data_IF_338463273880
#
_entry.id   IF_338463273880
#
_cell.length_a   1.000
_cell.length_b   1.000
_cell.length_c   1.000
_cell.angle_alpha   90.00
_cell.angle_beta   90.00
_cell.angle_gamma   90.00
#
_symmetry.space_group_name_H-M   'P 1'
#
loop_
_entity.id
_entity.type
_entity.pdbx_description
1 polymer ?
#
# COMPACT_ATOMS: atom_id res chain seq x y z
N UNK A 1 -25.14 -4.95 33.60
CA UNK A 1 -24.49 -3.26 32.91
C UNK A 1 -24.07 -2.86 33.79
N UNK A 2 -23.14 -2.75 34.41
CA UNK A 2 -22.30 -2.08 35.58
C UNK A 2 -22.09 -0.23 35.26
N UNK A 3 -23.29 0.37 36.06
CA UNK A 3 -23.40 1.47 35.33
C UNK A 3 -22.18 2.03 36.09
N UNK A 4 -21.24 3.14 34.64
CA UNK A 4 -20.06 2.98 35.12
C UNK A 4 -20.16 4.54 35.95
N UNK A 5 -20.04 4.69 37.20
CA UNK A 5 -20.74 6.14 38.16
C UNK A 5 -19.36 7.45 38.18
N UNK A 6 -18.62 6.95 37.00
CA UNK A 6 -17.34 7.95 36.97
C UNK A 6 -18.11 9.35 36.66
N UNK A 7 -17.13 10.71 37.02
CA UNK A 7 -17.72 11.84 37.35
C UNK A 7 -17.16 11.85 35.71
N UNK A 8 -17.60 13.12 34.80
CA UNK A 8 -16.34 13.14 33.68
C UNK A 8 -15.35 13.89 33.80
N UNK A 9 -15.12 14.64 34.75
CA UNK A 9 -13.89 15.35 35.28
C UNK A 9 -12.93 13.99 35.57
N UNK A 10 -13.18 12.63 35.86
CA UNK A 10 -12.33 11.65 36.41
C UNK A 10 -12.05 10.93 34.89
N UNK A 11 -13.30 10.78 34.43
CA UNK A 11 -12.71 10.33 32.96
C UNK A 11 -12.09 11.19 31.88
N UNK A 12 -11.99 12.37 32.19
CA UNK A 12 -10.68 13.41 31.54
C UNK A 12 -9.22 12.88 32.16
N UNK A 13 -9.38 12.98 33.28
CA UNK A 13 -7.73 12.65 33.96
C UNK A 13 -7.13 11.44 33.44
N UNK A 14 -8.25 10.28 33.20
CA UNK A 14 -7.87 9.15 33.02
C UNK A 14 -7.94 9.27 31.85
N UNK A 15 -8.47 10.02 30.63
CA UNK A 15 -7.74 9.99 29.33
C UNK A 15 -6.39 10.56 29.19
N UNK A 16 -6.41 11.50 30.47
CA UNK A 16 -4.75 12.19 30.05
C UNK A 16 -3.86 10.79 30.27
N UNK A 17 -4.13 10.08 31.67
CA UNK A 17 -3.26 8.88 32.34
C UNK A 17 -3.04 8.19 31.34
N UNK A 18 -4.05 7.78 30.12
CA UNK A 18 -3.90 6.61 29.43
C UNK A 18 -2.55 7.22 28.35
N UNK A 19 -1.53 6.30 29.13
CA UNK A 19 -0.50 6.68 27.44
C UNK A 19 -0.86 6.15 26.22
N UNK A 20 -0.39 6.69 25.11
CA UNK A 20 -0.46 6.33 23.79
C UNK A 20 -0.14 4.66 23.63
N UNK A 21 -0.48 3.87 23.75
CA UNK A 21 -0.49 2.64 24.43
C UNK A 21 -0.28 1.53 23.44
N UNK A 22 -0.48 2.28 21.94
CA UNK A 22 -0.81 1.56 20.91
C UNK A 22 -0.06 2.22 19.81
N UNK A 23 0.73 3.41 19.75
CA UNK A 23 0.73 4.10 18.43
C UNK A 23 -0.46 4.56 17.52
N UNK A 24 -1.30 4.32 17.75
CA UNK A 24 -2.69 4.88 17.00
C UNK A 24 -2.27 6.00 16.21
N UNK A 25 -2.12 7.03 16.34
CA UNK A 25 -2.03 8.40 16.50
C UNK A 25 -0.86 8.71 15.44
N UNK A 26 0.40 7.92 15.70
CA UNK A 26 1.23 7.89 14.96
C UNK A 26 0.88 6.77 13.41
N UNK A 27 0.76 5.74 13.60
CA UNK A 27 -0.06 5.22 12.59
C UNK A 27 -1.24 5.41 11.71
N UNK A 28 -1.92 6.27 12.22
CA UNK A 28 -2.97 7.04 11.62
C UNK A 28 -2.29 8.24 10.86
N UNK A 29 -1.35 8.56 11.28
CA UNK A 29 -0.65 10.40 10.49
C UNK A 29 0.46 9.68 9.35
N UNK A 30 0.80 8.17 9.41
CA UNK A 30 1.15 7.98 8.70
C UNK A 30 0.67 7.20 7.35
N UNK A 31 -0.67 7.26 7.59
CA UNK A 31 -1.33 6.32 6.39
C UNK A 31 -1.20 7.40 5.39
N UNK A 32 -0.72 6.51 4.23
CA UNK A 32 -0.61 7.31 2.51
C UNK A 32 -1.80 6.37 1.69
N UNK A 33 -2.57 6.62 1.03
CA UNK A 33 -2.85 6.05 -0.33
C UNK A 33 -2.86 6.65 -1.50
N UNK A 34 -2.81 5.85 -2.71
CA UNK A 34 -2.32 6.27 -4.06
C UNK A 34 -3.48 5.78 -4.64
N UNK A 35 -3.80 6.61 -5.68
CA UNK A 35 -4.96 6.07 -6.74
C UNK A 35 -3.77 6.73 -8.01
N UNK A 36 -3.95 5.96 -9.18
CA UNK A 36 -3.23 5.83 -10.35
C UNK A 36 -3.78 5.73 -11.85
N UNK A 37 -3.45 5.75 -12.85
CA UNK A 37 -3.90 5.73 -14.26
C UNK A 37 -2.95 6.06 -14.92
N UNK A 38 -3.05 5.76 -16.65
CA UNK A 38 -1.70 6.13 -17.06
C UNK A 38 -1.26 7.33 -17.32
N UNK A 39 0.17 7.52 -16.64
CA UNK A 39 1.03 8.90 -16.49
C UNK A 39 0.09 9.68 -15.66
N UNK A 40 -0.51 9.18 -14.46
CA UNK A 40 -0.88 10.37 -13.62
C UNK A 40 -0.95 9.23 -12.46
N UNK A 41 -0.22 10.11 -11.01
CA UNK A 41 -0.47 8.81 -9.75
C UNK A 41 -0.86 10.45 -8.87
N UNK A 42 -1.90 9.92 -7.82
CA UNK A 42 -2.27 11.05 -7.26
C UNK A 42 -1.73 10.45 -5.51
N UNK A 43 -0.86 10.91 -4.35
CA UNK A 43 -1.05 10.03 -3.12
C UNK A 43 -1.57 11.30 -2.07
N UNK A 44 -2.36 10.95 -1.36
CA UNK A 44 -3.05 12.06 -0.05
C UNK A 44 -3.04 11.34 1.32
N UNK A 45 -3.09 11.54 2.22
CA UNK A 45 -2.79 11.12 3.59
C UNK A 45 -4.04 11.11 4.26
N UNK A 46 -4.25 10.54 5.48
CA UNK A 46 -5.87 10.43 5.95
C UNK A 46 -6.55 11.42 6.15
N UNK A 47 -6.17 12.76 5.77
CA UNK A 47 -6.92 13.89 5.76
C UNK A 47 -7.32 14.04 4.55
N UNK A 48 -6.84 13.35 3.86
CA UNK A 48 -7.48 13.98 2.09
C UNK A 48 -6.32 14.89 1.41
N UNK A 49 -5.62 15.54 2.28
CA UNK A 49 -4.41 15.82 1.37
C UNK A 49 -3.30 15.54 1.04
N UNK A 50 -3.35 16.04 0.07
CA UNK A 50 -2.25 16.11 -1.38
C UNK A 50 -0.80 15.59 -0.99
N UNK A 51 -0.45 14.76 -0.88
CA UNK A 51 1.34 14.64 -0.44
C UNK A 51 2.27 14.43 -2.10
N UNK A 52 1.48 13.81 -2.78
CA UNK A 52 2.46 13.56 -3.75
C UNK A 52 1.39 13.37 -5.04
N UNK A 53 2.00 13.86 -6.02
CA UNK A 53 1.28 14.05 -7.68
C UNK A 53 2.93 13.80 -8.54
N UNK A 54 2.48 12.60 -9.15
CA UNK A 54 2.99 12.18 -10.10
C UNK A 54 2.68 12.66 -11.84
N UNK A 55 2.84 13.73 -12.44
CA UNK A 55 2.71 13.47 -14.27
C UNK A 55 3.19 13.54 -15.24
N UNK A 56 3.19 12.07 -15.75
CA UNK A 56 3.76 11.79 -16.60
C UNK A 56 3.08 12.45 -18.13
N UNK A 57 4.09 11.99 -19.34
CA UNK A 57 3.90 12.68 -20.92
C UNK A 57 2.73 12.72 -20.76
N UNK A 58 2.00 11.19 -20.59
CA UNK A 58 0.70 10.80 -21.50
C UNK A 58 -0.72 11.18 -20.86
N UNK A 59 -0.14 12.36 -19.50
CA UNK A 59 -1.12 12.88 -18.84
C UNK A 59 -1.49 14.37 -19.44
N UNK A 60 0.07 14.70 -19.91
CA UNK A 60 0.03 16.56 -20.20
C UNK A 60 -0.66 16.23 -21.58
N UNK A 61 -0.91 15.00 -22.29
CA UNK A 61 -1.61 14.69 -23.43
C UNK A 61 -2.85 15.11 -23.63
N UNK A 62 -3.86 14.77 -22.60
CA UNK A 62 -4.88 14.85 -22.16
C UNK A 62 -5.59 16.15 -22.04
N UNK A 63 -4.65 17.54 -22.25
CA UNK A 63 -4.62 18.93 -21.82
C UNK A 63 -5.20 19.54 -20.93
N UNK A 64 -5.55 20.62 -20.41
CA UNK A 64 -5.37 20.96 -18.91
C UNK A 64 -7.04 20.73 -18.26
N UNK A 65 -7.99 20.76 -18.68
CA UNK A 65 -9.33 20.68 -17.67
C UNK A 65 -9.50 18.93 -17.94
N UNK A 66 -8.94 17.75 -19.12
CA UNK A 66 -9.13 16.85 -18.46
C UNK A 66 -8.13 15.97 -17.69
N UNK A 67 -7.44 16.56 -17.64
CA UNK A 67 -6.32 16.78 -16.42
C UNK A 67 -6.45 16.77 -15.64
N UNK A 68 -7.01 18.35 -14.98
CA UNK A 68 -7.62 18.58 -13.68
C UNK A 68 -9.15 17.89 -13.10
N UNK A 69 -9.79 17.60 -14.44
CA UNK A 69 -10.68 15.78 -13.60
C UNK A 69 -10.29 14.90 -13.78
N UNK A 70 -9.09 14.55 -14.16
CA UNK A 70 -8.92 13.22 -13.57
C UNK A 70 -7.86 13.57 -12.22
N UNK A 71 -6.98 14.31 -11.63
CA UNK A 71 -6.51 14.39 -10.96
C UNK A 71 -7.60 14.70 -9.73
N UNK A 72 -8.92 15.21 -10.28
CA UNK A 72 -9.86 15.37 -9.18
C UNK A 72 -10.50 13.93 -8.69
N UNK A 73 -10.99 13.38 -9.69
CA UNK A 73 -10.98 11.60 -9.63
C UNK A 73 -10.25 10.48 -8.85
N UNK A 74 -9.14 10.93 -9.02
CA UNK A 74 -8.14 9.87 -8.49
C UNK A 74 -7.91 10.81 -6.79
N UNK A 75 -8.21 12.31 -6.83
CA UNK A 75 -8.02 12.73 -5.27
C UNK A 75 -8.73 11.46 -5.03
N UNK A 76 -10.52 11.82 -5.16
CA UNK A 76 -11.31 11.44 -4.45
C UNK A 76 -10.56 9.97 -4.30
N UNK A 77 -10.86 8.90 -5.18
CA UNK A 77 -10.15 7.90 -4.87
C UNK A 77 -9.42 7.75 -4.10
N UNK A 78 -8.54 7.94 -4.02
CA UNK A 78 -7.07 7.66 -3.33
C UNK A 78 -7.33 8.37 -1.79
N UNK A 79 -8.39 9.44 -1.29
CA UNK A 79 -9.17 9.79 -0.14
C UNK A 79 -9.91 8.37 0.22
N UNK A 80 -10.91 7.52 -0.33
CA UNK A 80 -11.53 6.60 -0.09
C UNK A 80 -10.80 5.46 0.06
N UNK A 81 -9.57 5.38 -0.03
CA UNK A 81 -8.81 4.53 0.48
C UNK A 81 -8.03 4.65 1.33
N UNK A 82 -7.61 5.32 1.60
CA UNK A 82 -6.49 6.26 2.66
C UNK A 82 -8.15 6.07 3.99
N UNK A 83 -8.95 6.88 4.08
CA UNK A 83 -10.03 6.35 4.91
C UNK A 83 -10.52 5.18 5.55
N UNK A 84 -10.59 4.03 4.23
CA UNK A 84 -10.57 2.72 4.68
C UNK A 84 -9.31 1.90 5.05
N UNK A 85 -7.90 2.49 4.59
CA UNK A 85 -6.84 2.05 5.62
C UNK A 85 -7.38 2.89 7.08
N UNK A 86 -7.65 3.63 7.62
CA UNK A 86 -7.68 4.62 8.83
C UNK A 86 -8.58 3.62 9.36
N UNK A 87 -9.90 3.48 8.45
CA UNK A 87 -11.04 2.53 9.39
C UNK A 87 -10.42 0.84 9.76
N UNK A 88 -9.08 0.44 9.34
CA UNK A 88 -8.96 -0.60 9.57
C UNK A 88 -7.86 -0.59 10.87
N UNK A 89 -7.07 0.24 10.78
CA UNK A 89 -6.12 0.78 11.90
C UNK A 89 -6.97 0.74 13.32
N UNK A 90 -7.89 1.73 13.03
CA UNK A 90 -9.16 1.85 13.69
C UNK A 90 -9.75 0.58 15.14
N UNK A 91 -10.14 -0.95 13.77
CA UNK A 91 -10.41 -1.86 14.08
C UNK A 91 -9.28 -2.62 14.66
N UNK A 92 -7.85 -2.24 14.12
CA UNK A 92 -6.98 -2.84 14.97
C UNK A 92 -6.60 -2.61 16.68
N UNK A 93 -6.40 -1.34 16.50
CA UNK A 93 -6.59 -0.50 18.02
C UNK A 93 -7.64 -0.56 19.06
N UNK A 94 -9.01 -0.38 18.70
CA UNK A 94 -9.48 -0.02 19.46
C UNK A 94 -11.02 -1.41 19.83
N UNK A 95 -11.83 -0.90 20.80
CA UNK A 95 -13.03 -1.45 20.99
C UNK A 95 -13.92 -1.69 19.65
N UNK A 96 -14.88 -2.93 19.19
CA UNK A 96 -16.12 -2.83 18.06
C UNK A 96 -16.81 -1.74 18.14
N UNK A 97 -17.46 -0.95 19.33
CA UNK A 97 -18.06 -0.18 19.88
C UNK A 97 -17.75 1.15 19.29
N UNK A 98 -15.94 1.21 19.27
CA UNK A 98 -15.58 2.21 18.76
C UNK A 98 -15.48 2.29 16.85
N UNK A 99 -14.98 1.38 17.08
CA UNK A 99 -14.94 0.68 15.31
C UNK A 99 -15.99 1.40 14.65
N UNK A 100 -17.72 0.62 15.09
CA UNK A 100 -18.90 1.22 14.83
C UNK A 100 -19.14 3.14 14.50
N UNK A 101 -18.72 3.25 15.96
CA UNK A 101 -19.21 4.44 15.45
C UNK A 101 -18.19 5.27 14.71
N UNK A 102 -16.83 4.72 14.40
CA UNK A 102 -16.47 5.94 13.85
C UNK A 102 -16.39 5.11 11.93
N UNK A 103 -16.71 4.03 12.23
CA UNK A 103 -17.62 3.56 10.73
C UNK A 103 -18.70 4.28 10.21
N UNK A 104 -19.89 4.59 11.12
CA UNK A 104 -20.57 5.21 10.89
C UNK A 104 -21.09 6.59 10.23
N UNK A 105 -19.85 7.29 10.79
CA UNK A 105 -19.26 8.75 10.82
C UNK A 105 -19.15 8.78 9.51
N UNK A 106 -18.20 7.88 8.93
CA UNK A 106 -17.50 8.08 7.84
C UNK A 106 -18.34 7.42 6.81
N UNK A 107 -19.30 6.63 7.06
CA UNK A 107 -20.48 6.50 5.97
C UNK A 107 -19.79 5.56 5.00
N UNK A 108 -18.53 4.72 5.54
CA UNK A 108 -17.71 3.76 4.52
C UNK A 108 -18.73 2.74 4.80
N UNK A 109 -19.46 1.83 3.52
CA UNK A 109 -20.01 0.68 3.86
C UNK A 109 -18.41 -0.16 3.60
N UNK A 110 -18.68 -1.30 4.46
CA UNK A 110 -17.46 -2.45 4.43
C UNK A 110 -17.15 -2.31 2.98
N UNK A 111 -15.71 -1.77 2.07
CA UNK A 111 -15.79 -2.36 0.54
C UNK A 111 -15.39 -4.02 1.03
N UNK A 112 -15.76 -4.93 -0.05
CA UNK A 112 -15.29 -5.97 -0.21
C UNK A 112 -14.06 -6.37 -0.13
N UNK A 113 -13.21 -7.03 0.59
CA UNK A 113 -11.98 -7.15 0.75
C UNK A 113 -11.53 -7.52 -0.63
N UNK A 114 -10.72 -6.30 -1.37
CA UNK A 114 -10.29 -6.43 -2.76
C UNK A 114 -9.70 -7.87 -3.17
N UNK A 115 -10.36 -8.06 -4.14
CA UNK A 115 -10.11 -9.47 -4.16
C UNK A 115 -8.60 -8.96 -5.46
N UNK A 116 -7.33 -9.86 -4.49
CA UNK A 116 -6.23 -10.05 -4.87
C UNK A 116 -6.21 -10.06 -6.53
N UNK A 117 -6.24 -9.05 -7.22
CA UNK A 117 -5.28 -9.43 -8.47
C UNK A 117 -4.86 -10.24 -8.72
N UNK A 118 -5.58 -10.94 -9.57
CA UNK A 118 -4.81 -12.40 -10.39
C UNK A 118 -3.39 -12.51 -10.28
N UNK A 119 -2.72 -12.68 -9.60
CA UNK A 119 -1.27 -13.49 -9.44
C UNK A 119 -1.21 -14.38 -10.59
N UNK A 120 -0.41 -14.41 -11.86
CA UNK A 120 -0.10 -14.82 -12.61
C UNK A 120 -0.11 -16.11 -12.79
N UNK A 121 -0.49 -17.63 -12.16
CA UNK A 121 0.17 -18.72 -11.89
C UNK A 121 1.53 -19.12 -12.15
N UNK A 122 2.47 -19.68 -11.04
CA UNK A 122 3.61 -19.39 -11.73
C UNK A 122 3.46 -20.52 -12.83
N UNK A 123 4.75 -20.09 -14.11
CA UNK A 123 4.99 -20.94 -15.00
C UNK A 123 4.99 -22.08 -14.66
N UNK A 124 4.44 -23.41 -15.93
CA UNK A 124 4.95 -24.58 -15.59
C UNK A 124 6.29 -24.60 -16.02
N UNK A 125 6.80 -25.53 -14.80
CA UNK A 125 8.08 -26.23 -14.63
C UNK A 125 7.97 -26.41 -16.32
N UNK A 126 9.48 -25.87 -17.13
CA UNK A 126 9.75 -26.23 -18.33
C UNK A 126 10.36 -27.63 -18.19
N UNK A 127 9.75 -28.71 -19.12
CA UNK A 127 10.22 -29.91 -19.16
C UNK A 127 11.95 -30.25 -18.87
N UNK A 128 12.29 -31.07 -18.23
CA UNK A 128 13.69 -30.76 -17.81
C UNK A 128 14.25 -31.01 -19.07
N UNK A 129 15.07 -29.95 -18.84
CA UNK A 129 16.26 -29.80 -20.36
C UNK A 129 17.40 -31.41 -20.20
N UNK A 130 17.42 -32.13 -20.91
CA UNK A 130 18.01 -33.55 -21.78
C UNK A 130 19.41 -32.88 -21.38
N UNK A 131 20.09 -32.90 -20.29
CA UNK A 131 21.45 -32.80 -19.94
C UNK A 131 22.40 -33.57 -21.25
N UNK A 132 22.74 -32.86 -22.19
CA UNK A 132 24.22 -33.33 -22.81
C UNK A 132 24.88 -33.76 -21.98
N UNK A 133 25.16 -35.16 -22.06
CA UNK A 133 26.37 -36.27 -21.32
C UNK A 133 27.57 -35.10 -21.61
N UNK A 134 28.44 -34.81 -20.54
CA UNK A 134 29.91 -34.75 -20.61
C UNK A 134 30.82 -35.61 -22.04
N UNK A 135 30.88 -34.50 -22.72
CA UNK A 135 32.14 -35.06 -24.07
C UNK A 135 33.36 -35.02 -22.71
N UNK A 136 33.68 -36.32 -22.30
CA UNK A 136 35.06 -36.21 -21.99
C UNK A 136 35.75 -36.36 -23.34
N UNK A 137 36.55 -36.07 -23.71
CA UNK A 137 37.27 -36.32 -25.13
C UNK A 137 39.00 -35.62 -24.45
N UNK A 138 39.78 -36.36 -24.66
CA UNK A 138 41.26 -36.55 -24.16
C UNK A 138 42.07 -35.73 -24.88
N UNK A 139 43.27 -35.88 -24.29
CA UNK A 139 44.65 -34.94 -24.25
C UNK A 139 44.74 -34.67 -26.04
N UNK A 140 45.25 -33.12 -25.23
CA UNK A 140 46.39 -33.12 -26.19
C UNK A 140 47.35 -31.57 -25.54
N UNK A 141 48.77 -31.69 -24.86
CA UNK A 141 49.24 -30.91 -24.63
C UNK A 141 49.86 -30.42 -25.76
N UNK A 142 49.94 -28.91 -25.94
CA UNK A 142 50.67 -28.16 -27.08
C UNK A 142 51.35 -27.05 -26.44
N UNK A 143 52.63 -26.98 -26.16
CA UNK A 143 53.15 -25.28 -24.85
C UNK A 143 53.88 -24.28 -26.39
N UNK A 144 52.87 -23.53 -26.67
CA UNK A 144 54.02 -22.23 -27.55
C UNK A 144 54.81 -21.19 -27.07
N UNK A 145 56.21 -21.98 -26.89
CA UNK A 145 57.36 -21.18 -26.48
C UNK A 145 57.44 -20.29 -27.39
N UNK A 146 58.09 -18.84 -27.10
CA UNK A 146 58.46 -17.62 -27.63
C UNK A 146 59.45 -18.00 -28.36
N UNK A 147 59.10 -17.62 -30.00
CA UNK A 147 60.33 -17.13 -31.13
C UNK A 147 61.32 -16.11 -31.27
N UNK A 148 62.20 -16.11 -30.69
CA UNK A 148 63.52 -14.67 -30.50
C UNK A 148 63.91 -15.28 -31.57
N UNK A 149 64.06 -14.04 -32.50
CA UNK A 149 64.46 -13.38 -33.92
C UNK A 149 64.23 -14.41 -35.33
#
# INVERSE_FOLDING_TARGET
MADDDRGVDELIELADEIPERLGLSDGLAEIRATAEREGLSVTVDVHGMLVALDIGEAALELGPAVLAAEISRLSTEAGNRALHEGLRAVKAGCTPAVTAAVGEVLALEEEPAAQTSDTPPPPDPAPPRRRRAPVEDEEEGFVLTPVKD
#
